data_IF_607562767786
#
_entry.id   IF_607562767786
#
_cell.length_a   1.000
_cell.length_b   1.000
_cell.length_c   1.000
_cell.angle_alpha   90.00
_cell.angle_beta   90.00
_cell.angle_gamma   90.00
#
_symmetry.space_group_name_H-M   'P 1'
#
loop_
_entity.id
_entity.type
_entity.pdbx_description
1 polymer ?
#
# COMPACT_ATOMS: atom_id res chain seq x y z
N UNK A 1 -10.67 33.01 21.51
CA UNK A 1 -11.93 32.02 22.87
C UNK A 1 -11.30 32.48 24.15
N UNK A 2 -10.02 32.69 24.77
CA UNK A 2 -9.71 32.53 25.47
C UNK A 2 -9.82 33.96 26.62
N UNK A 3 -9.92 35.25 25.87
CA UNK A 3 -10.10 36.50 26.27
C UNK A 3 -11.61 36.54 26.51
N UNK A 4 -12.74 35.60 25.47
CA UNK A 4 -14.19 35.98 26.03
C UNK A 4 -14.21 35.00 27.30
N UNK A 5 -13.47 33.87 27.79
CA UNK A 5 -14.10 33.09 28.86
C UNK A 5 -13.48 34.18 30.15
N UNK A 6 -12.62 34.87 29.73
CA UNK A 6 -11.69 36.33 30.97
C UNK A 6 -12.70 36.78 30.76
N UNK A 7 -13.97 37.53 30.10
CA UNK A 7 -14.47 38.27 30.10
C UNK A 7 -15.92 38.21 31.16
N UNK A 8 -16.23 36.83 30.45
CA UNK A 8 -17.44 36.81 31.30
C UNK A 8 -17.29 36.04 33.03
N UNK A 9 -16.24 35.54 33.24
CA UNK A 9 -15.95 35.21 34.84
C UNK A 9 -15.69 36.65 35.20
N UNK A 10 -15.00 37.87 34.92
CA UNK A 10 -15.41 39.12 35.10
C UNK A 10 -16.21 39.83 35.33
N UNK A 11 -17.57 39.28 34.45
CA UNK A 11 -19.28 39.10 34.33
C UNK A 11 -20.07 38.73 36.29
N UNK A 12 -19.25 37.76 36.09
CA UNK A 12 -19.53 36.66 37.15
C UNK A 12 -20.62 35.76 36.54
N UNK A 13 -20.43 35.43 34.79
CA UNK A 13 -21.20 34.57 34.19
C UNK A 13 -20.64 33.81 34.35
N UNK A 14 -20.42 32.79 35.20
CA UNK A 14 -19.89 31.62 35.57
C UNK A 14 -20.66 30.15 35.05
N UNK A 15 -21.74 30.02 34.63
CA UNK A 15 -22.25 28.93 33.73
C UNK A 15 -22.05 29.13 32.19
N UNK A 16 -21.99 30.62 31.40
CA UNK A 16 -21.37 30.42 30.41
C UNK A 16 -20.00 30.25 30.05
N UNK A 17 -19.01 30.57 31.36
CA UNK A 17 -17.27 30.36 31.33
C UNK A 17 -17.43 28.94 31.20
N UNK A 18 -17.98 28.21 31.88
CA UNK A 18 -17.80 27.00 32.33
C UNK A 18 -18.20 25.94 30.80
N UNK A 19 -19.63 25.81 30.17
CA UNK A 19 -19.35 25.95 29.06
C UNK A 19 -18.69 26.01 27.63
N UNK A 20 -17.96 27.39 27.74
CA UNK A 20 -16.63 27.71 26.78
C UNK A 20 -15.74 27.03 27.20
N UNK A 21 -15.45 26.96 28.68
CA UNK A 21 -14.21 25.78 29.27
C UNK A 21 -14.69 24.23 28.56
N UNK A 22 -15.60 23.88 28.99
CA UNK A 22 -15.67 22.69 28.20
C UNK A 22 -15.72 22.13 26.71
N UNK A 23 -16.23 23.05 25.98
CA UNK A 23 -15.72 23.14 24.68
C UNK A 23 -14.06 23.34 24.48
N UNK A 24 -13.32 24.14 25.07
CA UNK A 24 -11.87 23.83 24.94
C UNK A 24 -11.38 23.09 24.94
N UNK A 25 -11.85 22.04 26.02
CA UNK A 25 -11.64 21.11 26.45
C UNK A 25 -11.54 20.21 25.74
N UNK A 26 -12.32 19.79 25.22
CA UNK A 26 -13.29 18.73 24.07
C UNK A 26 -12.44 18.85 22.64
N UNK A 27 -12.45 20.14 22.09
CA UNK A 27 -11.28 20.43 21.03
C UNK A 27 -9.92 20.36 21.60
N UNK A 28 -9.36 20.46 22.61
CA UNK A 28 -7.93 20.36 22.84
C UNK A 28 -7.83 18.58 23.18
N UNK A 29 -8.47 17.88 23.67
CA UNK A 29 -8.58 16.63 24.11
C UNK A 29 -8.68 16.02 22.52
N UNK A 30 -9.82 16.68 21.37
CA UNK A 30 -9.78 15.69 20.16
C UNK A 30 -8.65 16.63 19.27
N UNK A 31 -7.79 17.00 19.05
CA UNK A 31 -6.29 18.03 19.02
C UNK A 31 -5.42 16.92 19.58
N UNK A 32 -5.52 16.44 20.37
CA UNK A 32 -4.05 15.11 21.00
C UNK A 32 -4.39 13.68 20.87
N UNK A 33 -5.43 13.49 20.77
CA UNK A 33 -6.37 12.50 19.96
C UNK A 33 -5.96 12.31 18.11
N UNK A 34 -6.18 13.56 17.45
CA UNK A 34 -5.86 13.71 16.76
C UNK A 34 -4.03 13.56 15.87
N UNK A 35 -3.19 14.72 17.39
CA UNK A 35 -2.15 14.03 17.25
C UNK A 35 -1.41 12.81 17.63
N UNK A 36 -2.08 12.22 18.51
CA UNK A 36 -1.30 10.11 18.98
C UNK A 36 -2.18 9.67 17.84
N UNK A 37 -2.73 9.66 16.95
CA UNK A 37 -4.37 9.13 16.14
C UNK A 37 -3.32 8.12 15.32
N UNK A 38 -3.01 7.03 15.35
CA UNK A 38 -2.17 6.20 14.29
C UNK A 38 -3.37 5.46 13.32
N UNK A 39 -3.82 6.27 12.06
CA UNK A 39 -4.93 5.65 11.28
C UNK A 39 -4.17 4.19 11.28
N UNK A 40 -3.64 3.73 11.10
CA UNK A 40 -2.98 2.70 10.17
C UNK A 40 -3.38 1.08 11.33
N UNK A 41 -3.08 1.83 12.66
CA UNK A 41 -3.17 0.58 13.37
C UNK A 41 -4.84 0.72 13.89
N UNK A 42 -5.56 1.65 13.67
CA UNK A 42 -6.89 1.86 14.20
C UNK A 42 -8.15 0.83 13.00
N UNK A 43 -7.67 1.62 11.74
CA UNK A 43 -8.15 0.64 10.41
C UNK A 43 -8.13 -0.88 11.11
N UNK A 44 -6.81 -1.61 11.00
CA UNK A 44 -6.33 -2.87 11.35
C UNK A 44 -6.91 -3.87 12.70
N UNK A 45 -7.43 -2.76 13.43
CA UNK A 45 -8.03 -3.35 14.73
C UNK A 45 -9.52 -3.69 14.55
N UNK A 46 -10.09 -2.08 14.03
CA UNK A 46 -11.53 -2.42 13.54
C UNK A 46 -11.81 -3.46 12.55
N UNK A 47 -10.88 -3.42 11.47
CA UNK A 47 -11.33 -4.78 10.61
C UNK A 47 -11.23 -5.94 11.02
N UNK A 48 -10.21 -5.89 12.20
CA UNK A 48 -9.87 -7.16 13.07
C UNK A 48 -11.03 -8.32 13.60
N UNK A 49 -11.88 -6.73 14.04
CA UNK A 49 -12.76 -6.74 15.29
C UNK A 49 -14.44 -6.99 14.20
N UNK A 50 -13.96 -6.96 12.56
CA UNK A 50 -15.00 -7.46 11.75
C UNK A 50 -16.18 -6.62 10.96
N UNK A 51 -15.94 -5.26 11.37
CA UNK A 51 -16.38 -3.75 11.11
C UNK A 51 -16.17 -3.67 9.95
N UNK A 52 -17.44 -2.68 8.92
CA UNK A 52 -17.49 -2.77 7.91
C UNK A 52 -16.57 -1.55 7.38
N UNK A 53 -15.82 -1.46 6.44
CA UNK A 53 -14.92 -0.79 5.22
C UNK A 53 -15.94 0.57 5.24
N UNK A 54 -17.06 1.23 4.88
CA UNK A 54 -17.74 2.00 4.93
C UNK A 54 -18.39 2.48 6.66
N UNK A 55 -17.85 1.73 7.49
CA UNK A 55 -18.20 2.51 8.83
C UNK A 55 -16.50 3.12 9.32
N UNK A 56 -16.03 2.14 8.93
CA UNK A 56 -14.24 2.79 9.19
C UNK A 56 -14.29 4.10 8.56
N UNK A 57 -14.02 3.94 7.46
CA UNK A 57 -14.65 4.93 6.12
C UNK A 57 -15.34 6.47 6.86
N UNK A 58 -16.31 6.55 7.00
CA UNK A 58 -17.14 7.09 7.78
C UNK A 58 -16.16 7.55 9.18
N UNK A 59 -16.04 7.04 9.81
CA UNK A 59 -15.44 7.32 11.40
C UNK A 59 -14.13 8.10 10.87
N UNK A 60 -12.96 7.67 9.96
CA UNK A 60 -11.99 8.30 9.30
C UNK A 60 -12.57 9.46 9.03
N UNK A 61 -13.41 9.80 8.15
CA UNK A 61 -14.01 11.00 7.62
C UNK A 61 -14.06 12.08 8.48
N UNK A 62 -14.99 11.49 9.63
CA UNK A 62 -15.33 12.31 10.70
C UNK A 62 -14.51 12.85 11.25
N UNK A 63 -13.06 12.25 11.80
CA UNK A 63 -12.07 12.42 11.82
C UNK A 63 -11.25 13.29 10.92
N UNK A 64 -11.81 13.43 9.91
CA UNK A 64 -10.88 14.81 8.91
C UNK A 64 -9.66 14.03 8.26
N UNK A 65 -9.56 12.89 8.21
CA UNK A 65 -8.31 12.19 7.74
C UNK A 65 -9.28 10.92 6.88
N UNK A 66 -8.59 11.16 5.66
CA UNK A 66 -9.30 10.58 3.89
C UNK A 66 -8.39 8.88 3.70
N UNK A 67 -9.35 8.25 4.33
CA UNK A 67 -9.06 6.57 4.42
C UNK A 67 -8.04 6.15 3.10
N UNK A 68 -8.39 6.91 1.83
CA UNK A 68 -7.85 6.93 0.62
C UNK A 68 -6.36 7.78 0.56
N UNK A 69 -6.55 8.57 0.68
CA UNK A 69 -4.96 9.35 0.66
C UNK A 69 -3.68 8.70 1.70
N UNK A 70 -4.87 7.45 2.45
CA UNK A 70 -3.86 7.03 3.49
C UNK A 70 -3.33 5.62 2.85
N UNK A 71 -3.94 4.86 2.16
CA UNK A 71 -4.12 3.87 1.46
C UNK A 71 -3.64 4.21 0.54
N UNK A 72 -3.54 5.14 -0.32
CA UNK A 72 -2.84 5.40 -1.83
C UNK A 72 -1.46 6.10 -1.20
N UNK A 73 -0.92 6.43 0.17
CA UNK A 73 0.38 7.07 0.29
C UNK A 73 0.85 5.59 0.48
N UNK A 74 0.64 4.86 1.41
CA UNK A 74 1.11 3.48 1.78
C UNK A 74 1.26 2.68 0.57
N UNK A 75 0.37 2.56 -0.20
CA UNK A 75 0.53 2.03 -1.80
C UNK A 75 1.60 2.61 -2.71
N UNK A 76 2.02 3.54 -2.50
CA UNK A 76 2.89 4.38 -2.66
C UNK A 76 4.22 4.47 -2.44
N UNK A 77 4.57 4.54 -1.52
CA UNK A 77 5.72 3.78 -0.29
C UNK A 77 5.93 2.76 -0.69
N UNK A 78 4.69 1.75 -0.59
CA UNK A 78 4.92 0.30 -1.29
C UNK A 78 5.62 -0.21 -2.42
N UNK A 79 5.34 0.80 -3.43
CA UNK A 79 5.77 0.71 -4.62
C UNK A 79 6.91 1.09 -4.91
N UNK A 80 7.32 2.26 -4.03
CA UNK A 80 8.31 2.79 -4.79
C UNK A 80 9.86 1.31 -4.02
N UNK A 81 9.57 1.23 -2.51
CA UNK A 81 10.22 0.29 -1.73
C UNK A 81 10.50 -1.36 -2.73
N UNK A 82 9.24 -2.02 -3.32
CA UNK A 82 9.16 -2.73 -4.45
C UNK A 82 9.92 -2.50 -5.59
N UNK A 83 10.14 -1.39 -6.14
CA UNK A 83 10.59 -0.94 -7.69
C UNK A 83 12.04 -0.80 -7.14
N UNK A 84 12.14 -0.32 -5.96
CA UNK A 84 13.51 -0.20 -5.25
C UNK A 84 14.46 -1.39 -5.17
N UNK A 85 13.94 -2.76 -4.46
CA UNK A 85 13.98 -3.66 -4.68
C UNK A 85 14.46 -4.15 -6.00
N UNK A 86 13.88 -3.99 -6.80
CA UNK A 86 13.45 -4.69 -7.63
C UNK A 86 14.89 -4.50 -8.53
N UNK A 87 14.89 -2.96 -8.76
CA UNK A 87 16.25 -2.49 -9.45
C UNK A 87 17.95 -2.78 -8.49
N UNK A 88 17.63 -3.11 -7.13
CA UNK A 88 18.87 -3.40 -6.77
C UNK A 88 19.24 -4.67 -7.14
N UNK A 89 17.83 -5.73 -7.41
CA UNK A 89 18.59 -7.10 -7.75
C UNK A 89 19.23 -7.23 -9.17
N UNK A 90 18.46 -6.23 -10.19
CA UNK A 90 19.25 -6.25 -11.20
C UNK A 90 20.73 -5.76 -11.61
N UNK A 91 20.59 -5.15 -10.71
CA UNK A 91 22.16 -4.64 -10.58
C UNK A 91 23.39 -5.50 -9.96
N UNK A 92 22.22 -6.70 -9.30
CA UNK A 92 23.37 -7.56 -8.90
C UNK A 92 23.82 -7.27 -7.44
N UNK A 93 23.49 -6.24 -6.45
CA UNK A 93 23.08 -6.22 -5.34
C UNK A 93 22.89 -7.44 -4.64
N UNK A 94 23.39 -7.90 -3.44
CA UNK A 94 23.38 -9.12 -1.87
C UNK A 94 22.24 -8.43 -1.55
N UNK A 95 21.29 -9.66 -1.00
CA UNK A 95 20.33 -9.20 -0.52
C UNK A 95 20.33 -8.70 0.92
N UNK A 96 21.48 -8.67 1.71
CA UNK A 96 22.21 -8.09 3.00
C UNK A 96 21.88 -7.06 2.63
N UNK A 97 23.05 -6.00 1.64
CA UNK A 97 23.43 -5.11 1.43
C UNK A 97 22.04 -3.92 1.00
N UNK A 98 20.64 -5.11 0.56
CA UNK A 98 19.40 -4.28 -0.38
C UNK A 98 18.41 -4.11 1.29
N UNK A 99 18.73 -5.25 1.73
CA UNK A 99 17.98 -5.40 3.45
C UNK A 99 18.92 -4.16 4.70
N UNK A 100 20.09 -3.90 4.24
CA UNK A 100 20.57 -2.89 5.24
C UNK A 100 20.21 -1.50 4.48
N UNK A 101 20.00 -1.23 3.23
CA UNK A 101 19.94 -0.15 2.62
C UNK A 101 18.40 0.34 2.88
N UNK A 102 17.78 -0.64 2.68
CA UNK A 102 15.64 -0.78 3.06
C UNK A 102 15.66 0.20 4.83
N UNK A 103 16.48 -0.58 5.43
CA UNK A 103 16.70 0.05 6.89
C UNK A 103 17.32 1.24 7.52
N UNK A 104 18.44 1.59 6.97
CA UNK A 104 18.61 2.86 6.39
C UNK A 104 17.93 4.01 5.94
N UNK A 105 17.40 3.85 4.75
CA UNK A 105 17.05 4.84 3.98
C UNK A 105 15.65 5.14 4.27
N UNK A 106 14.61 3.76 4.56
CA UNK A 106 13.16 4.02 4.74
C UNK A 106 12.65 3.24 5.70
N UNK A 107 13.71 2.68 7.34
CA UNK A 107 13.27 2.95 8.34
C UNK A 107 12.24 1.65 8.40
N UNK A 108 12.58 0.49 7.74
CA UNK A 108 11.31 -0.47 7.35
C UNK A 108 11.77 -1.30 8.78
N UNK A 109 10.72 -2.13 9.12
CA UNK A 109 10.94 -3.26 10.01
C UNK A 109 11.16 -4.19 9.26
N UNK A 110 11.55 -5.41 10.13
CA UNK A 110 11.97 -6.59 9.31
C UNK A 110 10.42 -7.50 9.43
N UNK A 111 9.27 -7.41 10.09
CA UNK A 111 8.34 -7.66 9.30
C UNK A 111 7.48 -7.32 8.25
N UNK A 112 7.43 -5.76 8.18
CA UNK A 112 7.35 -4.83 6.36
C UNK A 112 7.70 -5.46 5.92
N UNK A 113 9.24 -5.90 5.83
CA UNK A 113 9.98 -6.50 5.19
C UNK A 113 9.79 -7.93 4.42
N UNK A 114 9.39 -8.70 5.24
CA UNK A 114 8.74 -10.15 5.22
C UNK A 114 7.53 -10.02 4.04
N UNK A 115 6.58 -9.00 4.87
CA UNK A 115 5.27 -9.08 3.47
C UNK A 115 5.40 -8.55 2.30
N UNK A 116 6.42 -7.41 2.26
CA UNK A 116 6.87 -7.30 1.31
C UNK A 116 7.57 -8.41 0.30
N UNK A 117 8.55 -8.99 0.78
CA UNK A 117 9.29 -10.35 0.22
C UNK A 117 8.33 -11.06 0.09
N UNK A 118 6.89 -11.48 0.62
CA UNK A 118 5.91 -12.08 -0.11
C UNK A 118 4.99 -11.65 -0.90
N UNK A 119 4.68 -10.59 -0.94
CA UNK A 119 4.15 -10.09 -2.13
C UNK A 119 4.97 -9.62 -3.22
N UNK A 120 6.52 -9.66 -3.42
CA UNK A 120 7.37 -9.63 -4.57
C UNK A 120 7.56 -11.13 -5.11
N UNK A 121 7.14 -12.18 -4.29
CA UNK A 121 7.13 -13.72 -4.83
C UNK A 121 5.66 -13.81 -5.20
N UNK A 122 4.65 -13.48 -4.56
CA UNK A 122 3.14 -13.26 -5.24
C UNK A 122 3.07 -13.14 -6.83
N UNK A 123 3.78 -11.44 -6.88
CA UNK A 123 3.77 -10.83 -8.11
C UNK A 123 4.93 -11.53 -9.10
N UNK A 124 5.54 -12.71 -8.55
CA UNK A 124 6.50 -13.13 -9.75
C UNK A 124 5.79 -14.03 -9.97
N UNK A 125 4.59 -15.03 -8.95
CA UNK A 125 4.00 -16.03 -9.54
C UNK A 125 2.82 -15.93 -10.81
N UNK A 126 2.53 -14.50 -10.04
CA UNK A 126 1.38 -13.88 -11.36
C UNK A 126 2.20 -13.63 -12.89
N UNK A 127 3.07 -13.38 -12.51
CA UNK A 127 3.85 -12.60 -13.83
C UNK A 127 4.15 -14.62 -14.67
N UNK A 128 4.84 -15.16 -13.67
CA UNK A 128 5.42 -16.63 -14.35
C UNK A 128 4.03 -17.52 -14.74
N UNK A 129 2.51 -17.53 -14.21
CA UNK A 129 1.19 -17.75 -14.57
C UNK A 129 1.13 -17.24 -15.92
N UNK A 130 0.82 -15.86 -15.86
CA UNK A 130 0.77 -14.84 -17.13
C UNK A 130 1.79 -15.21 -18.46
N UNK A 131 3.12 -15.50 -18.07
CA UNK A 131 4.16 -16.08 -19.36
C UNK A 131 3.64 -17.20 -19.45
N UNK A 132 3.22 -18.42 -18.70
CA UNK A 132 2.60 -19.58 -19.19
C UNK A 132 1.88 -19.51 -20.16
N UNK A 133 0.03 -18.81 -19.44
CA UNK A 133 -0.96 -18.77 -20.14
C UNK A 133 -0.23 -18.04 -21.91
N UNK A 134 0.16 -17.20 -22.21
CA UNK A 134 0.47 -16.36 -23.28
C UNK A 134 1.20 -17.33 -23.90
N UNK A 135 1.85 -18.37 -23.76
CA UNK A 135 3.04 -19.29 -24.30
C UNK A 135 2.06 -20.37 -24.90
N UNK A 136 1.17 -20.94 -24.13
CA UNK A 136 0.21 -22.07 -24.17
C UNK A 136 -1.08 -20.97 -25.62
N UNK A 137 -1.17 -19.96 -25.28
CA UNK A 137 -1.86 -19.67 -26.22
C UNK A 137 -1.40 -19.38 -28.05
N UNK A 138 -0.01 -18.74 -27.69
CA UNK A 138 0.70 -18.73 -28.83
C UNK A 138 0.96 -19.95 -29.76
N UNK A 139 1.52 -20.93 -28.98
CA UNK A 139 1.48 -22.55 -29.59
C UNK A 139 -0.05 -22.92 -30.64
N UNK A 140 -1.14 -23.10 -29.45
CA UNK A 140 -2.34 -23.06 -29.91
C UNK A 140 -2.43 -22.48 -31.32
N UNK A 141 -2.31 -21.30 -31.20
CA UNK A 141 -2.49 -20.18 -32.76
C UNK A 141 -1.57 -20.93 -33.80
N UNK A 142 -0.53 -21.02 -33.33
CA UNK A 142 0.70 -21.61 -34.39
C UNK A 142 -0.09 -22.58 -34.99
N UNK A 143 0.09 -23.48 -33.76
CA UNK A 143 -0.76 -25.20 -34.37
C UNK A 143 -1.88 -25.04 -34.79
N UNK A 144 -2.83 -24.03 -34.87
CA UNK A 144 -3.87 -23.92 -35.90
C UNK A 144 -3.66 -23.57 -36.88
N UNK A 145 -2.63 -22.61 -37.45
CA UNK A 145 -2.26 -21.90 -38.53
C UNK A 145 -1.23 -22.63 -39.74
N UNK A 146 -0.62 -23.98 -38.38
CA UNK A 146 0.10 -24.65 -39.35
C UNK A 146 -0.57 -25.13 -40.27
N UNK A 147 -1.19 -25.84 -40.20
CA UNK A 147 -2.19 -26.75 -40.84
C UNK A 147 -3.49 -26.03 -41.95
N UNK A 148 -2.63 -24.88 -42.12
CA UNK A 148 -3.37 -24.18 -43.27
C UNK A 148 -2.09 -23.62 -44.11
N UNK A 149 -0.85 -23.66 -43.47
CA UNK A 149 0.50 -23.37 -44.33
C UNK A 149 0.78 -21.75 -44.06
N UNK A 150 0.00 -21.40 -43.30
CA UNK A 150 0.32 -19.71 -42.92
C UNK A 150 0.90 -19.57 -40.96
N UNK A 151 1.21 -18.32 -40.99
CA UNK A 151 2.57 -18.12 -39.82
C UNK A 151 1.41 -16.62 -39.32
N UNK A 152 1.18 -16.73 -37.85
CA UNK A 152 1.09 -15.45 -37.64
C UNK A 152 1.99 -14.86 -36.61
N UNK A 153 2.22 -13.67 -37.10
CA UNK A 153 3.12 -12.23 -36.36
C UNK A 153 2.75 -12.12 -35.20
N UNK A 154 1.34 -11.50 -35.18
CA UNK A 154 0.84 -11.68 -33.31
C UNK A 154 1.15 -12.73 -32.80
N UNK A 155 0.97 -13.78 -33.24
CA UNK A 155 1.34 -15.33 -32.35
C UNK A 155 2.98 -15.70 -31.91
N UNK A 156 3.58 -15.12 -33.08
CA UNK A 156 5.25 -14.79 -32.45
C UNK A 156 5.33 -13.45 -31.38
N UNK A 157 4.36 -12.67 -31.58
CA UNK A 157 4.84 -11.22 -30.79
C UNK A 157 4.76 -11.50 -28.77
N UNK A 158 3.45 -12.59 -28.79
CA UNK A 158 2.70 -12.85 -28.22
C UNK A 158 3.65 -14.10 -27.20
N UNK A 159 4.50 -15.33 -27.97
CA UNK A 159 5.14 -16.13 -27.74
C UNK A 159 6.71 -15.01 -27.17
N UNK A 160 7.29 -14.17 -27.76
CA UNK A 160 7.93 -13.35 -26.94
C UNK A 160 8.03 -12.20 -25.72
N UNK A 161 6.68 -11.82 -25.47
CA UNK A 161 5.99 -11.30 -24.34
C UNK A 161 5.54 -12.46 -23.19
N UNK A 162 5.70 -13.65 -23.68
CA UNK A 162 5.32 -14.95 -22.91
C UNK A 162 6.73 -15.36 -21.99
N UNK A 163 8.10 -15.35 -23.24
CA UNK A 163 9.25 -15.59 -22.62
C UNK A 163 9.74 -14.84 -21.56
N UNK A 164 9.40 -13.54 -21.80
CA UNK A 164 9.67 -12.43 -21.36
C UNK A 164 9.08 -12.14 -20.08
N UNK A 165 7.64 -12.54 -19.75
CA UNK A 165 7.15 -12.13 -18.42
C UNK A 165 7.15 -13.76 -17.42
N UNK A 166 7.77 -14.90 -18.20
CA UNK A 166 8.73 -15.91 -17.21
C UNK A 166 9.76 -15.35 -17.22
N UNK A 167 10.64 -14.97 -17.60
CA UNK A 167 12.00 -14.19 -16.99
C UNK A 167 11.60 -13.30 -16.29
N UNK A 168 10.59 -12.46 -16.32
CA UNK A 168 10.40 -11.46 -14.65
C UNK A 168 9.79 -12.36 -13.65
N UNK A 169 9.06 -13.34 -13.81
CA UNK A 169 8.55 -14.20 -12.82
C UNK A 169 9.59 -14.75 -12.07
N UNK A 170 10.92 -15.52 -12.76
CA UNK A 170 12.05 -16.45 -12.20
C UNK A 170 12.51 -15.17 -11.61
N UNK A 171 12.76 -13.69 -11.75
CA UNK A 171 13.52 -13.34 -11.32
C UNK A 171 13.20 -12.77 -10.19
N UNK A 172 11.66 -12.24 -10.08
CA UNK A 172 10.96 -11.55 -8.86
C UNK A 172 10.63 -13.53 -7.69
N UNK A 173 10.75 -14.71 -8.43
CA UNK A 173 11.17 -15.72 -7.35
C UNK A 173 12.76 -16.58 -7.04
N UNK A 174 13.26 -16.08 -7.82
CA UNK A 174 14.94 -16.75 -6.94
C UNK A 174 15.61 -15.95 -6.50
N UNK A 175 15.59 -14.79 -6.65
CA UNK A 175 16.37 -13.88 -5.66
C UNK A 175 16.11 -13.44 -4.47
N UNK A 176 14.55 -14.64 -3.63
CA UNK A 176 14.68 -14.36 -1.91
C UNK A 176 15.03 -14.93 -1.48
#
# INVERSE_FOLDING_TARGET
MVLLQEELIKRNELDEASKITKHLINQKNEQELRNNFDPENYIKEELEAGESIENIKFKLKTMGIDMFDIIKKEQSQENIILNYIESKKLEGESKETIDNDLKENFNVDSNYLNEIKNKLREKGKKNTTIGIVLLVVSILINIFLLTKGRISIPAILLFGLGIWKLVQGEHQLRKN
#
